data_IF_283581172145
#
_entry.id   IF_283581172145
#
_cell.length_a   1.000
_cell.length_b   1.000
_cell.length_c   1.000
_cell.angle_alpha   90.00
_cell.angle_beta   90.00
_cell.angle_gamma   90.00
#
_symmetry.space_group_name_H-M   'P 1'
#
loop_
_entity.id
_entity.type
_entity.pdbx_description
1 polymer ?
#
# COMPACT_ATOMS: atom_id res chain seq x y z
N UNK A 1 -28.51 31.64 -6.16
CA UNK A 1 -28.44 29.54 -7.09
C UNK A 1 -26.77 29.71 -6.67
N UNK A 2 -25.67 30.34 -7.10
CA UNK A 2 -24.30 30.32 -6.33
C UNK A 2 -23.83 30.29 -5.41
N UNK A 3 -24.47 30.55 -4.03
CA UNK A 3 -24.72 30.32 -3.11
C UNK A 3 -24.36 29.14 -2.14
N UNK A 4 -25.61 28.59 -3.23
CA UNK A 4 -26.12 26.85 -2.76
C UNK A 4 -25.27 26.21 -3.61
N UNK A 5 -24.67 26.37 -4.49
CA UNK A 5 -23.64 25.23 -5.14
C UNK A 5 -22.31 25.48 -4.47
N UNK A 6 -21.73 26.60 -3.69
CA UNK A 6 -20.61 26.73 -2.86
C UNK A 6 -20.66 25.83 -1.66
N UNK A 7 -22.26 25.99 -0.78
CA UNK A 7 -22.33 24.68 0.50
C UNK A 7 -22.35 23.52 0.14
N UNK A 8 -22.96 22.89 -1.00
CA UNK A 8 -22.94 21.38 -1.97
C UNK A 8 -21.32 20.85 -1.78
N UNK A 9 -20.35 21.98 -2.47
CA UNK A 9 -19.00 21.57 -2.50
C UNK A 9 -18.68 21.48 -1.14
N UNK A 10 -18.52 21.93 -0.44
CA UNK A 10 -18.18 22.25 1.03
C UNK A 10 -18.39 20.92 1.95
N UNK A 11 -19.84 20.51 1.78
CA UNK A 11 -20.10 18.95 2.19
C UNK A 11 -19.80 17.88 1.54
N UNK A 12 -19.56 17.93 0.33
CA UNK A 12 -18.59 17.16 -0.37
C UNK A 12 -17.34 16.31 0.04
N UNK A 13 -16.78 17.39 0.42
CA UNK A 13 -15.16 17.22 0.77
C UNK A 13 -15.00 16.44 2.51
N UNK A 14 -16.55 16.65 3.47
CA UNK A 14 -16.22 16.03 4.99
C UNK A 14 -16.98 14.25 4.35
N UNK A 15 -17.50 13.93 3.41
CA UNK A 15 -17.34 12.79 3.02
C UNK A 15 -16.33 11.48 3.06
N UNK A 16 -15.15 11.57 2.85
CA UNK A 16 -14.16 10.99 2.48
C UNK A 16 -13.71 10.66 3.70
N UNK A 17 -14.43 9.95 4.75
CA UNK A 17 -13.92 9.31 5.83
C UNK A 17 -13.33 7.66 5.47
N UNK A 18 -11.54 8.27 5.58
CA UNK A 18 -11.12 7.15 4.86
C UNK A 18 -10.96 5.72 5.81
N UNK A 19 -11.61 4.87 5.32
CA UNK A 19 -11.44 3.26 6.26
C UNK A 19 -10.23 2.81 6.85
N UNK A 20 -10.70 2.20 7.59
CA UNK A 20 -9.16 1.76 8.30
C UNK A 20 -8.50 1.06 7.01
N UNK A 21 -7.43 1.37 6.93
CA UNK A 21 -6.38 0.35 6.12
C UNK A 21 -6.91 -1.53 6.78
N UNK A 22 -7.02 -1.98 5.75
CA UNK A 22 -6.26 -3.92 6.23
C UNK A 22 -5.24 -4.15 6.66
N UNK A 23 -4.81 -4.71 7.63
CA UNK A 23 -3.06 -5.00 7.87
C UNK A 23 -2.93 -6.20 7.51
N UNK A 24 -2.27 -6.94 6.60
CA UNK A 24 -1.47 -8.09 6.65
C UNK A 24 -0.57 -8.68 7.07
N UNK A 25 -0.17 -9.20 7.92
CA UNK A 25 1.01 -9.49 8.50
C UNK A 25 1.80 -10.97 8.15
N UNK A 26 2.89 -10.83 7.05
CA UNK A 26 3.79 -12.21 6.91
C UNK A 26 4.64 -12.54 7.44
N UNK A 27 4.89 -13.43 8.03
CA UNK A 27 6.21 -14.01 8.86
C UNK A 27 6.47 -15.13 8.17
N UNK A 28 8.18 -14.87 7.60
CA UNK A 28 8.51 -16.20 7.58
C UNK A 28 10.03 -16.62 8.80
N UNK A 29 9.56 -17.96 8.86
CA UNK A 29 10.42 -18.18 9.39
C UNK A 29 11.93 -19.02 8.91
N UNK A 30 13.04 -18.48 9.69
CA UNK A 30 14.25 -18.40 9.14
C UNK A 30 15.03 -18.06 7.48
N UNK A 31 14.08 -17.31 7.22
CA UNK A 31 14.01 -16.74 6.24
C UNK A 31 15.84 -15.51 6.14
N UNK A 32 16.58 -15.82 5.55
CA UNK A 32 17.79 -15.09 5.55
C UNK A 32 17.79 -13.77 4.78
N UNK A 33 18.66 -12.92 5.05
CA UNK A 33 18.27 -11.36 4.84
C UNK A 33 18.71 -11.13 3.23
N UNK A 34 19.48 -12.05 2.39
CA UNK A 34 20.41 -12.31 1.24
C UNK A 34 19.42 -13.24 0.45
N UNK A 35 18.33 -13.76 0.80
CA UNK A 35 17.59 -14.85 0.28
C UNK A 35 16.58 -13.93 -1.10
N UNK A 36 16.19 -12.58 -0.59
CA UNK A 36 15.36 -12.07 -1.59
C UNK A 36 16.04 -11.49 -2.55
N UNK A 37 14.94 -11.52 -3.84
CA UNK A 37 15.76 -10.78 -5.46
C UNK A 37 15.77 -9.24 -5.17
N UNK A 38 15.26 -8.66 -4.40
CA UNK A 38 15.38 -7.37 -3.72
C UNK A 38 16.38 -6.89 -3.11
N UNK A 39 16.91 -7.84 -2.36
CA UNK A 39 18.49 -7.93 -1.77
C UNK A 39 19.86 -8.02 -2.54
N UNK A 40 19.31 -8.39 -3.80
CA UNK A 40 20.41 -8.44 -4.82
C UNK A 40 20.81 -10.30 -5.06
N UNK A 41 19.89 -11.22 -4.73
CA UNK A 41 19.72 -12.53 -4.34
C UNK A 41 19.66 -12.82 -6.22
N UNK A 42 20.04 -13.64 -7.08
CA UNK A 42 20.19 -13.96 -8.49
C UNK A 42 19.51 -15.55 -8.40
N UNK A 43 19.73 -16.46 -7.64
CA UNK A 43 19.52 -17.36 -7.92
C UNK A 43 17.96 -18.06 -7.69
N UNK A 44 17.39 -17.67 -6.56
CA UNK A 44 16.04 -17.87 -5.94
C UNK A 44 15.28 -16.70 -6.40
N UNK A 45 14.02 -17.32 -7.40
CA UNK A 45 13.19 -16.10 -7.71
C UNK A 45 12.16 -15.46 -6.68
N UNK A 46 12.14 -14.62 -6.41
CA UNK A 46 11.11 -14.11 -5.40
C UNK A 46 10.37 -12.58 -5.98
N UNK A 47 9.59 -13.00 -7.01
CA UNK A 47 8.93 -11.84 -8.66
C UNK A 47 7.60 -11.42 -7.48
N UNK A 48 7.16 -11.78 -6.72
CA UNK A 48 5.79 -11.04 -5.79
C UNK A 48 6.54 -10.14 -4.97
N UNK A 49 7.87 -10.79 -3.89
CA UNK A 49 8.19 -10.19 -3.02
C UNK A 49 9.25 -8.90 -3.13
N UNK A 50 9.99 -9.15 -4.41
CA UNK A 50 10.71 -8.30 -5.03
C UNK A 50 9.37 -6.96 -5.37
N UNK A 51 8.73 -7.47 -6.30
CA UNK A 51 7.63 -6.38 -6.72
C UNK A 51 6.98 -5.68 -5.86
N UNK A 52 6.24 -6.33 -4.31
CA UNK A 52 6.12 -5.62 -3.53
C UNK A 52 7.21 -4.23 -2.82
N UNK A 53 8.23 -5.08 -2.56
CA UNK A 53 9.43 -4.03 -2.41
C UNK A 53 9.69 -3.01 -3.16
N UNK A 54 9.45 -2.83 -4.44
CA UNK A 54 9.32 -1.73 -5.24
C UNK A 54 7.99 -0.94 -5.54
N UNK A 55 6.50 -1.68 -4.84
CA UNK A 55 5.21 -0.60 -4.85
C UNK A 55 5.16 -0.03 -3.46
N UNK A 56 6.44 -0.51 -2.31
CA UNK A 56 6.41 0.30 -1.24
C UNK A 56 5.99 -0.63 -0.04
#
# INVERSE_FOLDING_TARGET
MLILSAINCLLACTAAASQPPNIVLIVADDLGYNELGCYGQKWIKTPTLDRMAAEG
#
